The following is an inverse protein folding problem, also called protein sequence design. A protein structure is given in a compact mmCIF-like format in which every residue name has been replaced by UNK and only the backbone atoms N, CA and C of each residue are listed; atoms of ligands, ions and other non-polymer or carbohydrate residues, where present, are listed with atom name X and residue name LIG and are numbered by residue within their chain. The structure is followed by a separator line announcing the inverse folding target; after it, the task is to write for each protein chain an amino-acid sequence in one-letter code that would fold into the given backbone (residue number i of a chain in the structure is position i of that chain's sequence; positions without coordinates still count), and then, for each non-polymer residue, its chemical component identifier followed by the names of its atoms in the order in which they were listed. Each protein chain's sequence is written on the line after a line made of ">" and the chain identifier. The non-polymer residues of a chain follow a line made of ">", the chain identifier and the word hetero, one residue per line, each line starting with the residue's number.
data_IF_929054794175
#
_entry.id   IF_929054794175
#
_cell.length_a   1.000
_cell.length_b   1.000
_cell.length_c   1.000
_cell.angle_alpha   90.00
_cell.angle_beta   90.00
_cell.angle_gamma   90.00
#
_symmetry.space_group_name_H-M   'P 1'
#
loop_
_entity.id
_entity.type
_entity.pdbx_description
1 polymer ?
#
# COMPACT_ATOMS: atom_id res chain seq x y z
N UNK A 1 -22.99 -19.95 -2.11
CA UNK A 1 -22.99 -18.92 -0.85
C UNK A 1 -22.51 -18.03 -2.57
N UNK A 2 -23.55 -16.55 -2.30
CA UNK A 2 -23.65 -15.51 -3.26
C UNK A 2 -22.32 -14.24 -2.56
N UNK A 3 -21.25 -14.51 -2.91
CA UNK A 3 -20.26 -13.47 -2.77
C UNK A 3 -20.18 -12.21 -3.57
N UNK A 4 -20.90 -11.87 -4.86
CA UNK A 4 -21.42 -10.88 -5.06
C UNK A 4 -22.23 -9.66 -3.96
N UNK A 5 -23.86 -10.49 -4.10
CA UNK A 5 -24.76 -9.82 -3.10
C UNK A 5 -24.37 -9.44 -1.92
N UNK A 6 -23.23 -10.49 -0.99
CA UNK A 6 -22.72 -9.85 -0.07
C UNK A 6 -21.98 -8.75 -0.10
N UNK A 7 -20.90 -8.70 -0.90
CA UNK A 7 -20.02 -7.37 -1.52
C UNK A 7 -20.81 -6.27 -1.56
N UNK A 8 -21.74 -6.26 -2.42
CA UNK A 8 -23.01 -4.93 -2.56
C UNK A 8 -23.68 -4.79 -1.27
N UNK A 9 -23.68 -5.83 -0.39
CA UNK A 9 -24.13 -5.21 0.68
C UNK A 9 -23.77 -4.60 2.16
N UNK A 10 -21.95 -4.85 1.40
CA UNK A 10 -21.20 -4.00 2.46
C UNK A 10 -20.71 -2.47 1.89
N UNK A 11 -21.42 -1.85 0.23
CA UNK A 11 -21.27 -1.03 -0.19
C UNK A 11 -21.19 0.62 0.54
N UNK A 12 -21.94 0.74 1.99
CA UNK A 12 -22.05 2.15 2.56
C UNK A 12 -20.80 1.43 3.45
N UNK A 13 -20.25 0.22 3.96
CA UNK A 13 -19.51 0.64 5.22
C UNK A 13 -17.67 0.70 3.95
N UNK A 14 -17.81 -0.06 2.86
CA UNK A 14 -16.77 0.35 1.95
C UNK A 14 -16.67 1.62 1.80
N UNK A 15 -17.72 2.67 1.31
CA UNK A 15 -17.22 3.91 0.89
C UNK A 15 -16.84 4.82 1.93
N UNK A 16 -17.93 4.46 3.26
CA UNK A 16 -17.04 4.99 4.54
C UNK A 16 -15.46 5.05 5.05
N UNK A 17 -15.29 4.06 5.33
CA UNK A 17 -14.05 3.31 5.44
C UNK A 17 -13.19 4.21 4.09
N UNK A 18 -12.71 3.82 2.74
CA UNK A 18 -12.39 4.53 1.98
C UNK A 18 -12.23 6.31 2.16
N UNK A 19 -12.94 6.57 2.35
CA UNK A 19 -13.59 8.09 2.84
C UNK A 19 -12.67 8.61 3.87
N UNK A 20 -12.81 8.11 5.07
CA UNK A 20 -12.22 8.00 6.28
C UNK A 20 -10.43 7.78 6.47
N UNK A 21 -10.42 6.47 5.30
CA UNK A 21 -8.56 6.81 4.92
C UNK A 21 -8.27 7.68 3.92
N UNK A 22 -8.82 8.12 2.99
CA UNK A 22 -8.53 9.02 2.50
C UNK A 22 -8.15 10.40 2.57
N UNK A 23 -9.08 11.18 3.91
CA UNK A 23 -8.93 12.27 4.47
C UNK A 23 -8.13 11.77 5.63
N UNK A 24 -7.28 10.93 6.15
CA UNK A 24 -6.10 10.96 7.15
C UNK A 24 -5.02 10.02 6.47
N UNK A 25 -4.32 10.83 5.68
CA UNK A 25 -3.48 10.00 4.68
C UNK A 25 -1.99 10.14 5.46
N UNK A 26 -1.48 9.12 5.66
CA UNK A 26 0.21 9.06 6.00
C UNK A 26 1.04 8.52 5.67
N UNK A 27 2.80 9.15 5.33
CA UNK A 27 3.45 8.51 4.33
C UNK A 27 4.21 7.56 4.70
N UNK A 28 5.18 6.88 3.59
CA UNK A 28 5.74 5.20 4.23
C UNK A 28 6.44 5.43 5.44
N UNK A 29 5.83 4.65 6.19
CA UNK A 29 7.08 4.14 7.75
C UNK A 29 6.56 5.45 8.80
N UNK A 30 5.27 6.35 8.37
CA UNK A 30 4.58 6.76 9.34
C UNK A 30 3.21 6.49 9.50
N UNK A 31 2.74 5.42 9.35
CA UNK A 31 1.36 5.15 9.18
C UNK A 31 0.48 4.72 9.83
N UNK A 32 1.19 5.08 11.45
CA UNK A 32 0.58 5.02 12.64
C UNK A 32 -1.01 4.57 12.90
N UNK A 33 -1.50 6.27 12.46
CA UNK A 33 -2.71 6.44 12.63
C UNK A 33 -3.58 5.56 11.66
N UNK A 34 -2.97 5.69 10.68
CA UNK A 34 -3.43 4.28 9.85
C UNK A 34 -3.90 3.20 10.62
N UNK A 35 -2.87 2.18 10.56
CA UNK A 35 -2.82 1.25 11.40
C UNK A 35 -3.46 0.66 12.76
N UNK A 36 -3.66 1.71 13.78
CA UNK A 36 -4.41 2.61 14.29
C UNK A 36 -6.05 2.21 13.93
N UNK A 37 -6.47 2.85 12.98
CA UNK A 37 -7.61 3.12 12.76
C UNK A 37 -8.27 1.83 11.82
N UNK A 38 -6.94 0.70 11.40
CA UNK A 38 -7.26 -0.76 11.03
C UNK A 38 -7.82 -1.74 11.67
N UNK A 39 -6.66 -1.74 13.04
CA UNK A 39 -6.89 -2.30 14.05
C UNK A 39 -8.51 -2.43 15.23
N UNK A 40 -8.59 -0.59 14.85
CA UNK A 40 -10.11 -0.37 15.64
C UNK A 40 -11.13 -1.22 14.99
N UNK A 41 -11.13 -1.43 13.54
CA UNK A 41 -12.05 -1.93 12.82
C UNK A 41 -12.08 -3.21 12.91
N UNK A 42 -10.88 -3.96 12.59
CA UNK A 42 -10.73 -5.12 13.18
C UNK A 42 -11.54 -5.94 14.40
N UNK A 43 -10.61 -5.11 15.48
CA UNK A 43 -11.30 -5.61 16.85
C UNK A 43 -12.64 -5.38 17.15
N UNK A 44 -13.95 -4.70 15.80
CA UNK A 44 -15.24 -4.36 16.23
C UNK A 44 -15.70 -5.09 15.44
N UNK A 45 -14.78 -6.12 14.97
CA UNK A 45 -15.82 -7.36 14.07
C UNK A 45 -15.14 -8.54 14.83
N UNK A 46 -14.39 -8.68 15.88
CA UNK A 46 -13.87 -10.11 16.61
C UNK A 46 -12.75 -10.41 15.59
N UNK A 47 -11.80 -10.11 14.90
CA UNK A 47 -10.89 -10.56 14.26
C UNK A 47 -10.05 -9.96 15.15
N UNK A 48 -8.98 -11.50 15.37
CA UNK A 48 -7.79 -11.46 15.97
C UNK A 48 -6.58 -10.65 15.36
N UNK A 49 -5.57 -10.37 15.08
CA UNK A 49 -4.71 -9.27 14.52
C UNK A 49 -3.60 -9.87 15.19
N UNK A 50 -1.99 -9.93 14.96
CA UNK A 50 -0.89 -9.59 15.55
C UNK A 50 -0.23 -8.08 15.18
N UNK A 51 0.43 -7.09 15.76
CA UNK A 51 1.15 -6.04 15.34
C UNK A 51 2.17 -5.74 15.99
N UNK A 52 3.45 -6.08 15.20
CA UNK A 52 4.76 -6.58 15.82
C UNK A 52 5.37 -4.79 15.56
N UNK A 53 4.84 -4.26 15.01
CA UNK A 53 5.36 -2.49 14.90
C UNK A 53 4.14 -1.80 14.65
N UNK A 54 4.54 -0.74 15.25
CA UNK A 54 2.93 0.58 14.94
C UNK A 54 2.70 0.47 13.29
N UNK A 55 3.18 0.23 12.76
CA UNK A 55 2.97 0.07 10.89
C UNK A 55 2.47 -1.11 10.45
N UNK A 56 2.46 -2.16 11.49
CA UNK A 56 2.40 -3.27 10.60
C UNK A 56 1.12 -4.18 11.28
N UNK A 57 0.28 -4.63 10.82
CA UNK A 57 -1.05 -5.21 10.93
C UNK A 57 -1.16 -6.78 9.83
N UNK A 58 -1.15 -7.67 10.95
CA UNK A 58 -1.64 -8.98 10.60
C UNK A 58 -2.58 -9.68 10.85
N UNK A 59 -3.56 -9.40 10.54
CA UNK A 59 -4.86 -10.34 11.27
C UNK A 59 -4.99 -11.52 10.37
N UNK A 60 -6.14 -12.74 11.17
CA UNK A 60 -5.89 -14.02 10.91
C UNK A 60 -7.78 -14.69 11.03
N UNK A 61 -8.25 -15.52 9.95
CA UNK A 61 -9.26 -15.99 10.18
C UNK A 61 -9.05 -17.13 9.53
N UNK A 62 -10.26 -17.86 10.41
CA UNK A 62 -10.12 -19.70 10.01
C UNK A 62 -9.20 -19.79 10.74
N UNK A 63 -9.06 -21.13 10.48
CA UNK A 63 -8.05 -21.89 11.42
C UNK A 63 -7.68 -23.52 10.63
N UNK A 64 -6.14 -23.68 10.71
CA UNK A 64 -5.65 -25.40 9.79
C UNK A 64 -5.65 -24.72 8.56
N UNK A 65 -5.58 -25.79 7.58
CA UNK A 65 -5.34 -26.33 5.83
C UNK A 65 -4.54 -25.34 5.20
N UNK A 66 -4.76 -25.02 4.57
CA UNK A 66 -3.85 -24.46 3.88
C UNK A 66 -3.79 -22.58 3.86
N UNK A 67 -2.66 -21.66 3.96
CA UNK A 67 -2.87 -20.59 4.27
C UNK A 67 -3.05 -19.83 2.95
N UNK A 68 -4.15 -18.84 2.93
CA UNK A 68 -3.87 -17.52 1.95
C UNK A 68 -3.62 -16.33 2.28
N UNK A 69 -2.75 -15.63 1.72
CA UNK A 69 -2.37 -14.36 2.31
C UNK A 69 -2.97 -13.00 1.38
N UNK A 70 -4.60 -12.29 1.70
CA UNK A 70 -4.51 -10.96 1.20
C UNK A 70 -3.58 -10.08 1.53
N UNK A 71 -3.36 -9.07 0.67
CA UNK A 71 -2.68 -7.75 1.28
C UNK A 71 -3.35 -6.45 0.88
N UNK A 72 -3.09 -5.74 1.23
CA UNK A 72 -3.09 -4.52 1.30
C UNK A 72 -1.61 -3.45 1.51
N UNK A 73 -1.38 -2.80 0.80
CA UNK A 73 -0.46 -1.44 1.25
C UNK A 73 -1.29 -0.49 1.98
N UNK A 74 -0.60 0.14 2.69
CA UNK A 74 -1.23 1.20 3.56
C UNK A 74 -0.87 2.58 3.84
N UNK A 75 0.17 3.10 2.85
CA UNK A 75 1.02 4.42 2.87
C UNK A 75 0.68 5.41 1.77
N UNK A 76 0.74 6.90 1.91
CA UNK A 76 0.44 7.67 0.92
C UNK A 76 1.58 8.24 0.22
N UNK A 77 1.27 9.30 -1.13
CA UNK A 77 2.28 9.67 -1.16
C UNK A 77 2.38 11.32 -0.94
N UNK A 78 3.61 11.50 -0.74
CA UNK A 78 3.93 12.90 -0.23
C UNK A 78 3.96 14.30 -1.60
N UNK A 79 2.54 14.30 -1.76
CA UNK A 79 2.15 15.70 -2.38
C UNK A 79 0.84 16.01 -1.60
N UNK A 80 0.54 17.41 -2.42
CA UNK A 80 -0.79 18.02 -2.09
C UNK A 80 -1.50 17.76 -2.90
N UNK A 81 -2.86 17.12 -2.33
CA UNK A 81 -4.31 16.93 -3.15
C UNK A 81 -5.27 18.36 -3.93
N UNK A 82 -5.32 18.38 -5.36
CA UNK A 82 -6.01 19.26 -5.71
C UNK A 82 -7.38 19.31 -6.50
N UNK A 83 -7.70 17.78 -5.96
CA UNK A 83 -9.52 16.98 -5.96
C UNK A 83 -10.56 17.97 -6.01
N UNK A 84 -10.86 18.36 -4.81
CA UNK A 84 -11.87 19.51 -4.08
C UNK A 84 -13.17 18.36 -4.09
N UNK A 85 -12.29 17.53 -3.36
CA UNK A 85 -13.51 16.17 -3.02
C UNK A 85 -13.85 16.75 -1.37
N UNK A 86 -15.28 16.89 -1.15
CA UNK A 86 -15.81 16.49 0.40
C UNK A 86 -14.74 16.09 1.37
N UNK A 87 -14.55 14.85 1.25
CA UNK A 87 -13.15 13.92 1.73
C UNK A 87 -11.94 13.92 1.44
N UNK A 88 -11.60 15.24 0.72
CA UNK A 88 -9.73 15.34 0.65
C UNK A 88 -8.93 15.27 1.72
N UNK A 89 -8.14 15.16 1.28
CA UNK A 89 -6.62 15.27 2.29
C UNK A 89 -6.89 16.34 3.48
N UNK A 90 -6.52 15.59 4.83
CA UNK A 90 -6.50 16.87 5.45
C UNK A 90 -5.80 16.87 6.66
N UNK A 91 -4.01 15.99 6.18
CA UNK A 91 -3.15 16.48 5.58
C UNK A 91 -2.68 16.67 4.91
N UNK A 92 -2.13 18.48 5.15
CA UNK A 92 -1.31 19.10 3.56
C UNK A 92 0.22 18.41 3.46
N UNK A 93 0.30 18.36 2.02
CA UNK A 93 1.26 17.78 1.71
C UNK A 93 1.34 16.60 1.57
N UNK A 94 0.32 15.21 1.84
CA UNK A 94 0.09 14.05 1.84
C UNK A 94 -1.48 13.54 1.17
N UNK A 95 -0.96 12.42 0.42
CA UNK A 95 -2.68 12.66 -0.31
C UNK A 95 -2.47 10.46 -0.73
N UNK A 96 -3.06 9.65 -0.87
CA UNK A 96 -3.38 8.55 -1.20
C UNK A 96 -3.73 8.54 -2.54
N UNK A 97 -2.69 8.90 -3.40
CA UNK A 97 -2.95 9.25 -5.01
C UNK A 97 -2.60 8.10 -5.49
N UNK A 98 -2.30 6.74 -4.98
CA UNK A 98 -2.04 5.65 -5.31
C UNK A 98 -3.20 4.79 -5.33
N UNK A 99 -3.63 5.29 -4.85
CA UNK A 99 -5.06 4.41 -4.15
C UNK A 99 -5.15 3.26 -3.24
N UNK A 100 -4.42 3.58 -2.11
CA UNK A 100 -3.88 2.22 -1.41
C UNK A 100 -5.27 2.30 -0.14
N UNK A 101 -5.77 3.49 0.23
CA UNK A 101 -6.86 3.59 0.75
C UNK A 101 -8.03 2.74 0.31
N UNK A 102 -8.23 2.56 -0.94
CA UNK A 102 -9.42 1.77 -1.69
C UNK A 102 -8.98 0.33 -1.34
N UNK A 103 -7.25 0.13 -1.44
CA UNK A 103 -6.80 -1.29 -0.95
C UNK A 103 -7.53 -1.59 0.45
N UNK A 104 -6.79 -0.51 1.16
CA UNK A 104 -7.54 -1.15 2.88
C UNK A 104 -8.55 -1.49 2.96
N UNK A 105 -9.79 -0.75 2.49
CA UNK A 105 -10.98 -1.01 2.27
C UNK A 105 -11.36 -1.74 1.79
N UNK A 106 -11.21 -2.70 0.50
CA UNK A 106 -11.37 -3.62 0.08
C UNK A 106 -11.47 -5.11 0.91
N UNK A 107 -9.88 -4.72 1.45
CA UNK A 107 -9.02 -5.36 2.42
C UNK A 107 -10.11 -5.82 3.19
N UNK A 108 -10.59 -4.65 4.34
CA UNK A 108 -11.57 -4.84 5.44
C UNK A 108 -12.54 -4.96 4.67
N UNK A 109 -13.56 -5.09 3.76
CA UNK A 109 -14.48 -5.58 3.12
C UNK A 109 -14.54 -6.75 3.16
N UNK A 110 -13.22 -7.62 2.46
CA UNK A 110 -12.86 -8.75 2.52
C UNK A 110 -12.96 -9.61 3.77
N UNK A 111 -12.32 -9.26 4.79
CA UNK A 111 -12.14 -9.27 5.73
C UNK A 111 -13.79 -9.58 6.51
N UNK A 112 -14.54 -8.99 6.79
CA UNK A 112 -15.52 -8.88 7.10
C UNK A 112 -17.12 -10.07 6.61
N UNK A 113 -16.56 -10.28 5.26
CA UNK A 113 -17.46 -11.27 4.22
C UNK A 113 -16.88 -12.29 4.67
N UNK A 114 -15.49 -12.56 5.03
CA UNK A 114 -14.84 -13.89 5.45
C UNK A 114 -14.84 -14.43 6.63
N UNK A 115 -15.40 -13.43 7.96
CA UNK A 115 -15.30 -13.27 9.32
C UNK A 115 -16.97 -14.32 9.66
N UNK A 116 -17.96 -14.01 8.48
CA UNK A 116 -19.16 -14.61 8.62
C UNK A 116 -19.50 -15.95 8.08
N UNK A 117 -18.10 -16.60 7.50
CA UNK A 117 -18.64 -18.04 7.25
C UNK A 117 -17.51 -18.98 7.35
N UNK A 118 -17.57 -20.06 7.43
CA UNK A 118 -16.74 -21.25 7.86
C UNK A 118 -15.56 -21.56 6.25
N UNK A 119 -14.30 -21.05 6.60
CA UNK A 119 -13.57 -21.50 6.07
C UNK A 119 -12.91 -22.76 6.15
N UNK A 120 -12.32 -23.38 4.70
CA UNK A 120 -11.41 -24.49 4.97
C UNK A 120 -10.30 -24.58 5.15
N UNK A 121 -9.76 -23.21 5.36
CA UNK A 121 -8.30 -22.93 5.81
C UNK A 121 -8.09 -21.66 6.60
N UNK A 122 -7.07 -21.36 6.21
CA UNK A 122 -6.51 -19.68 7.27
C UNK A 122 -6.47 -19.16 6.12
N UNK A 123 -7.15 -17.54 6.54
CA UNK A 123 -6.48 -16.26 5.74
C UNK A 123 -5.95 -15.64 6.74
N UNK A 124 -4.64 -14.76 6.21
CA UNK A 124 -4.35 -13.70 6.19
C UNK A 124 -4.11 -12.55 6.14
N UNK A 125 -5.04 -11.57 6.36
CA UNK A 125 -5.40 -10.28 6.29
C UNK A 125 -3.82 -9.34 6.48
N UNK A 126 -3.24 -9.11 5.10
CA UNK A 126 -1.29 -8.50 5.59
C UNK A 126 -1.74 -6.77 5.43
N UNK A 127 -2.14 -6.27 5.96
CA UNK A 127 -1.63 -4.60 6.09
C UNK A 127 0.10 -4.40 5.71
N UNK A 128 0.24 -4.08 4.98
CA UNK A 128 1.32 -3.30 4.55
C UNK A 128 2.11 -2.23 4.40
N UNK A 129 3.33 -1.37 5.37
CA UNK A 129 3.35 -0.08 4.90
C UNK A 129 4.63 -0.16 4.05
N UNK A 130 4.50 1.41 3.73
CA UNK A 130 5.94 1.95 3.05
C UNK A 130 5.94 0.92 1.71
N UNK A 131 4.98 0.96 0.96
CA UNK A 131 5.18 0.14 -0.62
C UNK A 131 5.74 1.18 -1.36
N UNK A 132 5.41 2.64 -1.56
CA UNK A 132 6.04 3.44 -2.16
C UNK A 132 7.47 4.41 -1.40
N UNK A 133 7.18 3.68 -0.21
CA UNK A 133 8.79 4.62 0.56
C UNK A 133 9.92 3.07 0.87
N UNK A 134 9.54 2.35 0.26
CA UNK A 134 11.49 1.36 0.39
C UNK A 134 11.03 0.63 1.52
N UNK A 135 10.91 -0.68 1.06
CA UNK A 135 11.31 -2.12 1.97
C UNK A 135 10.55 -2.87 3.05
N UNK A 136 9.16 -1.61 2.71
CA UNK A 136 7.87 -2.08 4.20
C UNK A 136 7.39 -3.81 3.97
N UNK A 137 7.66 -4.46 2.64
CA UNK A 137 7.26 -5.50 2.11
C UNK A 137 8.39 -6.53 2.92
N UNK A 138 9.51 -5.69 3.19
CA UNK A 138 10.75 -6.81 3.84
C UNK A 138 10.57 -7.31 5.07
N UNK A 139 10.13 -5.94 5.79
CA UNK A 139 9.40 -5.40 7.37
C UNK A 139 8.60 -6.43 7.37
N UNK A 140 7.89 -6.59 6.60
CA UNK A 140 6.42 -7.71 7.11
C UNK A 140 7.27 -9.06 6.92
N UNK A 141 8.27 -9.32 5.71
CA UNK A 141 8.52 -10.82 6.09
C UNK A 141 9.53 -10.86 7.36
N UNK A 142 10.07 -10.11 7.52
CA UNK A 142 10.84 -10.16 8.86
C UNK A 142 10.35 -10.20 10.32
N UNK A 143 8.81 -10.21 10.19
CA UNK A 143 8.04 -10.79 11.17
C UNK A 143 8.02 -12.35 11.18
N UNK A 144 8.37 -13.14 10.20
CA UNK A 144 7.90 -14.27 10.45
C UNK A 144 6.48 -14.55 10.57
N UNK A 145 6.01 -13.57 10.44
CA UNK A 145 4.34 -13.52 10.86
C UNK A 145 3.39 -14.43 9.10
N UNK A 146 4.63 -14.43 8.02
CA UNK A 146 3.46 -14.87 6.68
C UNK A 146 4.22 -15.89 6.10
N UNK A 147 5.57 -16.86 6.66
CA UNK A 147 6.30 -17.69 6.60
C UNK A 147 5.16 -18.66 5.87
N UNK A 148 4.20 -19.37 6.62
CA UNK A 148 3.63 -20.05 6.77
C UNK A 148 2.14 -20.30 5.06
N UNK A 149 2.33 -18.62 4.64
CA UNK A 149 1.47 -18.60 3.56
C UNK A 149 1.87 -19.29 2.43
N UNK A 150 1.06 -20.06 1.69
CA UNK A 150 1.00 -20.63 0.73
C UNK A 150 0.90 -20.20 -0.72
N UNK A 151 -0.26 -19.03 -0.83
CA UNK A 151 -0.25 -18.46 -1.70
C UNK A 151 -0.51 -16.77 -1.48
N UNK A 152 -0.65 -15.93 -2.05
CA UNK A 152 -0.72 -14.54 -2.10
C UNK A 152 -1.75 -14.20 -2.83
N UNK A 153 -2.68 -12.94 -2.63
CA UNK A 153 -3.25 -12.19 -3.67
C UNK A 153 -3.60 -10.79 -2.90
N UNK A 154 -3.28 -10.04 -4.14
CA UNK A 154 -3.46 -8.80 -3.85
C UNK A 154 -4.33 -8.55 -5.29
N UNK A 155 -4.84 -6.83 -4.94
CA UNK A 155 -5.35 -6.30 -6.28
C UNK A 155 -4.53 -4.89 -6.06
N UNK A 156 -4.96 -4.18 -6.71
CA UNK A 156 -4.25 -2.26 -7.58
C UNK A 156 -4.84 -2.08 -8.10
N UNK A 157 -5.99 -1.05 -7.68
CA UNK A 157 -6.78 -0.02 -8.59
C UNK A 157 -5.81 0.44 -9.43
N UNK A 158 -6.51 1.01 -11.12
CA UNK A 158 -6.24 1.36 -11.74
C UNK A 158 -6.29 2.24 -12.41
N UNK A 159 -6.29 3.49 -12.52
CA UNK A 159 -7.01 4.33 -13.26
C UNK A 159 -7.10 4.73 -14.98
N UNK A 160 -6.41 4.38 -15.56
CA UNK A 160 -6.94 3.93 -17.13
C UNK A 160 -7.78 2.52 -16.84
N UNK A 161 -8.23 1.85 -16.37
CA UNK A 161 -8.91 1.13 -16.53
C UNK A 161 -10.49 1.57 -16.25
N UNK A 162 -11.33 0.69 -17.07
CA UNK A 162 -12.80 0.83 -16.70
C UNK A 162 -13.10 0.44 -15.73
N UNK A 163 -13.96 1.77 -15.20
CA UNK A 163 -14.96 1.34 -13.99
C UNK A 163 -15.52 -0.23 -13.70
N UNK A 164 -15.23 -0.91 -12.88
CA UNK A 164 -16.01 -2.41 -12.63
C UNK A 164 -15.01 -3.27 -13.30
N UNK A 165 -14.37 -3.12 -14.17
CA UNK A 165 -13.34 -4.22 -15.14
C UNK A 165 -12.46 -4.91 -13.81
N UNK A 166 -11.79 -6.15 -14.33
CA UNK A 166 -10.67 -6.82 -13.50
C UNK A 166 -9.90 -7.47 -14.45
N UNK A 167 -8.78 -6.87 -14.99
CA UNK A 167 -7.67 -7.32 -15.23
C UNK A 167 -6.36 -8.36 -14.55
N UNK A 168 -6.61 -9.67 -15.42
CA UNK A 168 -5.32 -10.56 -14.60
C UNK A 168 -4.36 -11.01 -16.04
N UNK A 169 -3.09 -11.23 -15.47
CA UNK A 169 -2.56 -11.66 -17.07
C UNK A 169 -1.18 -13.14 -15.93
N UNK A 170 -1.20 -13.69 -16.49
CA UNK A 170 -0.16 -14.91 -16.40
C UNK A 170 1.31 -13.83 -16.62
N UNK A 171 2.27 -14.16 -15.98
CA UNK A 171 3.83 -14.00 -15.59
C UNK A 171 3.79 -12.30 -14.91
N UNK A 172 4.44 -11.88 -15.62
CA UNK A 172 5.20 -10.38 -14.36
C UNK A 172 4.23 -9.18 -14.95
N UNK A 173 3.35 -8.05 -13.91
CA UNK A 173 2.33 -7.86 -14.05
C UNK A 173 2.97 -6.15 -13.63
N UNK A 174 4.03 -6.03 -12.84
CA UNK A 174 4.57 -4.86 -12.63
C UNK A 174 5.99 -5.07 -12.62
N UNK A 175 6.75 -3.67 -12.55
CA UNK A 175 8.09 -3.67 -13.14
C UNK A 175 8.93 -3.80 -11.55
N UNK A 176 10.24 -4.31 -11.59
CA UNK A 176 11.10 -3.71 -10.28
C UNK A 176 11.13 -2.30 -10.16
N UNK A 177 11.03 -2.09 -9.06
CA UNK A 177 11.79 -0.32 -8.91
C UNK A 177 13.37 -0.84 -7.71
N UNK A 178 14.14 -0.06 -8.38
CA UNK A 178 15.45 0.03 -7.87
C UNK A 178 15.95 1.41 -7.69
N UNK A 179 16.21 2.08 -6.68
CA UNK A 179 17.19 3.28 -6.13
C UNK A 179 18.57 3.40 -6.28
N UNK A 180 18.87 4.45 -7.01
CA UNK A 180 20.23 4.67 -6.78
C UNK A 180 20.56 6.07 -6.38
N UNK A 181 21.77 6.41 -5.67
CA UNK A 181 22.54 8.01 -5.35
C UNK A 181 23.39 8.01 -6.67
N UNK A 182 23.43 8.86 -7.07
CA UNK A 182 24.93 9.39 -7.72
C UNK A 182 25.45 10.30 -7.44
N UNK A 183 26.45 10.96 -6.77
CA UNK A 183 27.15 11.54 -6.12
C UNK A 183 28.61 12.03 -7.54
N UNK A 184 28.23 13.35 -8.36
CA UNK A 184 29.35 13.78 -9.39
C UNK A 184 30.17 15.29 -8.13
N UNK A 185 31.06 14.87 -8.25
CA UNK A 185 32.44 16.02 -7.29
C UNK A 185 32.67 16.35 -8.81
N UNK A 186 32.29 17.83 -8.96
CA UNK A 186 33.07 18.78 -9.99
C UNK A 186 34.31 19.19 -9.49
N UNK A 187 35.13 20.37 -10.14
CA UNK A 187 35.86 21.04 -9.99
C UNK A 187 36.11 22.30 -10.10
N UNK A 188 35.22 23.51 -9.28
CA UNK A 188 35.37 24.81 -9.48
C UNK A 188 35.95 25.62 -9.90
N UNK A 189 35.95 26.64 -11.37
CA UNK A 189 36.61 27.28 -12.11
C UNK A 189 36.14 28.34 -12.42
N UNK A 190 36.97 29.31 -13.58
CA UNK A 190 36.43 30.52 -13.95
C UNK A 190 35.60 30.10 -15.11
N UNK A 191 34.61 31.21 -15.57
CA UNK A 191 33.76 30.75 -16.37
C UNK A 191 34.41 30.81 -18.34
N UNK A 192 34.82 31.63 -18.13
CA UNK A 192 35.57 31.87 -19.21
C UNK A 192 36.86 30.94 -19.65
N UNK A 193 36.88 29.98 -18.38
CA UNK A 193 38.26 29.26 -18.42
C UNK A 193 37.95 27.81 -18.26
N UNK A 194 37.08 26.98 -19.57
CA UNK A 194 35.98 25.78 -18.90
C UNK A 194 37.17 24.75 -18.68
N UNK A 195 38.05 24.74 -19.61
CA UNK A 195 39.02 23.44 -19.53
C UNK A 195 40.31 23.77 -18.23
N UNK A 196 39.89 24.30 -17.22
CA UNK A 196 40.46 24.76 -15.98
C UNK A 196 39.86 24.01 -14.94
N UNK A 197 38.32 23.92 -15.51
CA UNK A 197 37.32 22.93 -13.86
C UNK A 197 36.89 21.81 -14.44
N UNK A 198 35.66 21.02 -14.08
CA UNK A 198 35.15 19.74 -14.06
C UNK A 198 33.60 19.82 -13.37
N UNK A 199 33.23 20.14 -14.73
CA UNK A 199 31.44 20.58 -14.49
C UNK A 199 30.36 19.52 -14.15
N UNK A 200 30.37 19.21 -13.25
CA UNK A 200 29.11 18.31 -12.91
C UNK A 200 28.08 17.97 -13.38
N UNK A 201 27.76 19.47 -13.72
CA UNK A 201 26.45 19.05 -15.12
C UNK A 201 26.34 18.55 -15.97
N UNK A 202 27.44 18.70 -16.59
CA UNK A 202 27.97 18.25 -18.15
C UNK A 202 28.40 16.73 -17.71
N UNK A 203 28.76 16.39 -16.70
CA UNK A 203 28.98 15.18 -16.23
C UNK A 203 27.62 13.76 -16.28
N UNK A 204 26.65 14.97 -15.33
CA UNK A 204 25.37 14.28 -15.24
C UNK A 204 24.65 14.14 -16.26
N UNK A 205 24.62 15.39 -17.35
CA UNK A 205 23.70 15.21 -18.54
C UNK A 205 24.28 13.97 -19.44
N UNK A 206 25.33 13.67 -19.35
CA UNK A 206 25.99 12.39 -20.32
C UNK A 206 25.80 11.22 -19.48
N UNK A 207 25.21 11.17 -18.02
CA UNK A 207 24.94 10.13 -17.78
C UNK A 207 22.81 9.72 -18.16
N UNK A 208 22.28 11.14 -18.15
CA UNK A 208 20.76 10.83 -18.56
C UNK A 208 20.48 10.27 -19.73
N UNK A 209 21.74 10.17 -20.89
CA UNK A 209 21.58 9.86 -21.80
C UNK A 209 21.83 8.66 -22.55
#
# INVERSE_FOLDING_TARGET
>A
MDILRRAESERAFLSDTYRAFHRDPEPSHHETRTHARIREILNRMGIPYSAPADNITIATIGKGGKVVGLRADTDALQLTEQTGLEFSSQNPGVMHACGHDAHISALLGAAKILNSVDLPGTVKLIFQPAEEGELGAQEVLKTGLVDDVNAFFCIHVWSPFESGSMHVSPGGVAASCDMFTLTITGRAGHGAMPEKCVDAIVCASALVQ
#
